data_IF_093866087383
#
_entry.id   IF_093866087383
#
_cell.length_a   1.000
_cell.length_b   1.000
_cell.length_c   1.000
_cell.angle_alpha   90.00
_cell.angle_beta   90.00
_cell.angle_gamma   90.00
#
_symmetry.space_group_name_H-M   'P 1'
#
loop_
_entity.id
_entity.type
_entity.pdbx_description
1 polymer ?
#
# COMPACT_ATOMS: atom_id res chain seq x y z
N UNK A 1 2.98 27.08 -21.84
CA UNK A 1 3.74 25.80 -20.70
C UNK A 1 2.92 26.04 -19.74
N UNK A 2 2.62 24.95 -19.48
CA UNK A 2 2.03 24.61 -18.36
C UNK A 2 3.03 24.65 -17.00
N UNK A 3 2.49 25.84 -16.09
CA UNK A 3 2.92 25.79 -14.80
C UNK A 3 3.49 24.60 -14.30
N UNK A 4 4.15 23.79 -14.01
CA UNK A 4 5.13 22.72 -13.21
C UNK A 4 5.16 23.21 -12.04
N UNK A 5 4.73 24.04 -11.16
CA UNK A 5 4.88 24.85 -10.15
C UNK A 5 4.41 23.69 -8.88
N UNK A 6 5.29 23.23 -8.32
CA UNK A 6 5.28 21.92 -7.33
C UNK A 6 4.73 20.87 -7.48
N UNK A 7 5.37 20.13 -8.38
CA UNK A 7 5.49 18.68 -8.64
C UNK A 7 5.50 17.99 -7.18
N UNK A 8 4.71 17.62 -6.40
CA UNK A 8 4.62 17.19 -4.97
C UNK A 8 3.78 15.72 -5.19
N UNK A 9 5.05 14.79 -4.79
CA UNK A 9 3.89 13.44 -4.43
C UNK A 9 4.00 13.02 -3.18
N UNK A 10 2.46 12.19 -3.07
CA UNK A 10 2.30 11.94 -1.96
C UNK A 10 2.35 10.50 -1.72
N UNK A 11 2.54 9.74 -0.43
CA UNK A 11 3.13 8.27 -0.60
C UNK A 11 2.81 7.87 0.82
N UNK A 12 1.98 6.99 0.39
CA UNK A 12 1.31 5.81 1.60
C UNK A 12 2.00 4.41 1.23
N UNK A 13 1.65 3.39 2.17
CA UNK A 13 1.92 2.14 2.25
C UNK A 13 0.38 1.27 2.77
N UNK A 14 0.33 0.06 2.24
CA UNK A 14 -0.71 -0.85 2.61
C UNK A 14 -0.51 -2.41 2.85
N UNK A 15 -0.82 -3.28 4.14
CA UNK A 15 -0.69 -4.69 4.35
C UNK A 15 0.19 -4.59 5.25
N UNK A 16 0.44 -3.50 6.22
CA UNK A 16 1.67 -3.92 7.52
C UNK A 16 1.30 -4.80 8.29
N UNK A 17 0.05 -4.72 8.91
CA UNK A 17 -0.51 -6.16 9.90
C UNK A 17 -0.91 -6.94 9.08
N UNK A 18 -0.83 -7.14 7.55
CA UNK A 18 -1.32 -8.49 7.43
C UNK A 18 -0.11 -9.96 7.44
N UNK A 19 -0.88 -10.36 7.40
CA UNK A 19 -0.20 -12.09 8.11
C UNK A 19 0.18 -12.46 6.63
N UNK A 20 -0.24 -12.58 5.26
CA UNK A 20 0.05 -12.97 4.02
C UNK A 20 0.35 -12.06 3.24
N UNK A 21 2.29 -12.60 2.40
CA UNK A 21 1.80 -11.46 0.74
C UNK A 21 2.29 -9.96 1.13
N UNK A 22 3.26 -9.35 0.15
CA UNK A 22 4.12 -8.24 0.56
C UNK A 22 3.46 -7.15 0.90
N UNK A 23 4.28 -6.37 1.85
CA UNK A 23 4.05 -4.84 1.78
C UNK A 23 3.82 -4.08 0.63
N UNK A 24 3.12 -3.16 0.50
CA UNK A 24 2.47 -1.96 -1.03
C UNK A 24 2.35 -1.07 -0.70
N UNK A 25 3.39 0.03 -1.47
CA UNK A 25 3.31 1.12 -1.37
C UNK A 25 2.65 1.95 -2.79
N UNK A 26 2.31 3.10 -2.86
CA UNK A 26 2.54 3.97 -3.86
C UNK A 26 2.86 5.34 -3.63
N UNK A 27 3.44 5.87 -4.99
CA UNK A 27 3.54 7.38 -4.92
C UNK A 27 2.68 7.78 -5.84
N UNK A 28 2.02 9.10 -6.05
CA UNK A 28 1.18 9.67 -7.20
C UNK A 28 1.61 11.38 -7.07
N UNK A 29 1.65 11.64 -8.10
CA UNK A 29 2.07 13.55 -8.64
C UNK A 29 0.42 13.74 -9.06
N UNK A 30 -0.04 14.88 -8.88
CA UNK A 30 -1.54 15.41 -8.75
C UNK A 30 -1.77 16.61 -9.26
N UNK A 31 -1.91 17.41 -10.09
CA UNK A 31 -2.19 18.35 -10.81
C UNK A 31 -3.49 18.73 -9.57
N UNK A 32 -3.32 20.18 -9.42
CA UNK A 32 -4.59 20.82 -8.57
C UNK A 32 -5.74 20.68 -9.15
N UNK A 33 -5.83 20.57 -10.31
CA UNK A 33 -7.60 20.58 -10.88
C UNK A 33 -7.87 19.46 -11.21
N UNK A 34 -7.22 18.59 -11.00
CA UNK A 34 -7.38 17.07 -10.82
C UNK A 34 -8.04 16.46 -9.38
N UNK A 35 -6.63 17.10 -8.12
CA UNK A 35 -7.04 16.71 -6.74
C UNK A 35 -8.89 17.23 -6.46
N UNK A 36 -9.15 18.68 -6.73
CA UNK A 36 -10.19 19.04 -6.78
C UNK A 36 -11.60 18.32 -7.21
N UNK A 37 -11.41 17.59 -8.52
CA UNK A 37 -12.23 16.61 -9.08
C UNK A 37 -12.34 15.11 -7.99
N UNK A 38 -11.11 15.23 -7.61
CA UNK A 38 -11.18 13.38 -6.85
C UNK A 38 -12.09 13.71 -5.45
N UNK A 39 -11.28 15.49 -4.73
CA UNK A 39 -12.35 15.37 -3.52
C UNK A 39 -13.44 15.81 -4.16
N UNK A 40 -14.16 16.19 -5.11
CA UNK A 40 -15.76 16.34 -5.57
C UNK A 40 -16.30 14.87 -5.36
N UNK A 41 -15.56 13.98 -5.99
CA UNK A 41 -16.23 12.93 -6.32
C UNK A 41 -15.94 11.92 -4.91
N UNK A 42 -15.90 12.23 -3.74
CA UNK A 42 -15.95 12.31 -2.21
C UNK A 42 -14.60 11.24 -2.13
N UNK A 43 -13.27 11.38 -2.69
CA UNK A 43 -11.81 11.32 -2.33
C UNK A 43 -11.81 11.33 -0.47
N UNK A 44 -11.31 10.53 0.10
CA UNK A 44 -11.15 10.55 1.50
C UNK A 44 -10.00 9.38 1.48
N UNK A 45 -10.06 9.27 3.56
CA UNK A 45 -9.19 7.86 3.68
C UNK A 45 -9.81 6.83 3.28
N UNK A 46 -8.99 6.23 2.22
CA UNK A 46 -9.30 4.82 1.53
C UNK A 46 -10.30 3.86 2.54
N UNK A 47 -9.96 3.66 3.66
CA UNK A 47 -10.58 2.64 4.39
C UNK A 47 -11.87 2.77 4.80
N UNK A 48 -12.06 4.33 4.92
CA UNK A 48 -14.24 4.75 4.87
C UNK A 48 -14.67 4.52 3.79
N UNK A 49 -13.96 4.30 2.32
CA UNK A 49 -14.65 4.10 1.09
C UNK A 49 -14.82 2.78 0.92
N UNK A 50 -16.30 2.65 0.35
CA UNK A 50 -16.67 1.34 -0.03
C UNK A 50 -16.03 0.86 -0.82
N UNK A 51 -15.42 -0.25 -1.13
CA UNK A 51 -15.04 -1.46 -2.17
C UNK A 51 -15.08 -0.79 -3.60
N UNK A 52 -16.70 -0.08 -3.81
CA UNK A 52 -16.94 0.23 -4.99
C UNK A 52 -16.59 1.20 -5.78
N UNK A 53 -16.42 2.47 -4.58
CA UNK A 53 -15.94 3.89 -4.20
C UNK A 53 -14.43 3.67 -4.94
N UNK A 54 -14.11 3.12 -4.05
CA UNK A 54 -12.26 2.93 -4.39
C UNK A 54 -12.03 2.49 -5.62
N UNK A 55 -12.47 1.14 -6.40
CA UNK A 55 -12.40 0.97 -7.32
C UNK A 55 -12.07 1.80 -8.61
N UNK A 56 -13.69 2.87 -8.38
CA UNK A 56 -13.90 4.11 -8.95
C UNK A 56 -12.90 5.43 -9.05
N UNK A 57 -12.32 5.73 -8.11
CA UNK A 57 -11.31 6.74 -7.43
C UNK A 57 -9.94 6.03 -7.87
N UNK A 58 -9.70 5.09 -8.15
CA UNK A 58 -8.39 4.30 -8.47
C UNK A 58 -8.54 4.14 -9.54
N UNK A 59 -9.44 4.24 -10.70
CA UNK A 59 -9.72 4.28 -12.23
C UNK A 59 -9.50 5.89 -12.25
N UNK A 60 -9.66 6.69 -11.75
CA UNK A 60 -9.63 8.05 -12.11
C UNK A 60 -8.44 8.73 -11.82
N UNK A 61 -7.71 8.37 -10.22
CA UNK A 61 -6.60 8.56 -10.04
C UNK A 61 -5.68 8.30 -11.07
N UNK A 62 -5.67 6.90 -11.77
CA UNK A 62 -4.46 6.41 -12.97
C UNK A 62 -4.89 7.31 -14.10
N UNK A 63 -5.89 7.61 -14.40
CA UNK A 63 -6.05 7.82 -16.06
C UNK A 63 -6.00 9.99 -16.07
N UNK A 64 -5.59 10.31 -14.65
CA UNK A 64 -5.50 11.93 -14.76
C UNK A 64 -4.49 11.63 -13.38
N UNK A 65 -3.30 11.24 -13.19
CA UNK A 65 -2.29 11.41 -12.60
C UNK A 65 -1.64 11.94 -13.37
N UNK A 66 -0.43 13.15 -12.76
CA UNK A 66 0.56 13.34 -13.74
C UNK A 66 1.66 12.09 -13.60
N UNK A 67 2.02 11.46 -12.72
CA UNK A 67 2.93 10.32 -12.58
C UNK A 67 2.02 9.70 -11.29
N UNK A 68 1.81 8.66 -11.25
CA UNK A 68 1.99 7.33 -10.45
C UNK A 68 2.86 6.02 -10.53
N UNK A 69 3.22 5.36 -9.26
CA UNK A 69 4.28 4.06 -9.75
C UNK A 69 3.64 3.39 -8.03
N UNK A 70 3.41 2.02 -8.14
CA UNK A 70 3.55 1.24 -7.06
C UNK A 70 4.63 0.61 -6.67
N UNK A 71 5.14 0.60 -5.64
CA UNK A 71 6.54 -0.23 -5.06
C UNK A 71 5.94 -1.20 -4.20
N UNK A 72 6.55 -2.71 -4.08
CA UNK A 72 6.26 -3.60 -2.81
C UNK A 72 8.00 -4.14 -2.51
N UNK A 73 7.93 -4.17 -1.24
CA UNK A 73 8.83 -5.39 -0.81
C UNK A 73 7.66 -6.42 0.10
N UNK A 74 8.69 -7.57 -0.42
CA UNK A 74 8.68 -9.21 -0.49
C UNK A 74 8.41 -9.78 0.75
N UNK A 75 7.80 -10.62 1.12
CA UNK A 75 7.69 -11.73 2.39
C UNK A 75 9.21 -11.85 2.76
N UNK A 76 9.79 -12.10 1.94
CA UNK A 76 11.27 -12.51 2.35
C UNK A 76 12.35 -11.15 2.87
N UNK A 77 11.75 -9.90 2.01
CA UNK A 77 11.96 -8.57 3.04
C UNK A 77 11.63 -8.09 4.11
N UNK A 78 10.29 -8.59 4.28
CA UNK A 78 9.90 -8.25 5.28
C UNK A 78 10.31 -9.08 6.76
N UNK A 79 10.27 -10.20 6.84
CA UNK A 79 10.89 -11.06 7.31
C UNK A 79 12.56 -10.99 7.61
N UNK A 80 13.37 -10.63 7.10
CA UNK A 80 14.82 -9.77 6.77
C UNK A 80 15.05 -8.44 7.39
N UNK A 81 14.20 -7.27 7.11
CA UNK A 81 14.19 -6.04 7.32
C UNK A 81 13.40 -5.83 8.59
N UNK A 82 12.52 -6.49 8.91
CA UNK A 82 11.35 -5.84 10.00
C UNK A 82 10.03 -4.98 8.57
N UNK A 83 9.06 -4.84 9.79
CA UNK A 83 7.69 -4.46 8.85
C UNK A 83 7.79 -2.86 8.43
N UNK A 84 8.91 -2.27 9.52
CA UNK A 84 9.26 -0.89 9.15
C UNK A 84 10.09 -0.29 8.09
N UNK A 85 10.72 -1.28 7.82
CA UNK A 85 11.97 -1.07 7.04
C UNK A 85 11.49 -1.60 5.72
N UNK A 86 10.78 -2.82 5.75
CA UNK A 86 10.29 -3.33 4.40
C UNK A 86 8.88 -2.04 3.96
N UNK A 87 8.18 -1.14 4.59
CA UNK A 87 7.53 -0.01 4.46
C UNK A 87 8.22 1.16 3.71
N UNK A 88 8.98 1.16 4.62
CA UNK A 88 10.04 2.38 3.48
C UNK A 88 11.05 1.87 2.41
N UNK A 89 11.03 0.61 2.47
CA UNK A 89 11.61 0.24 1.05
C UNK A 89 10.84 0.02 0.23
N UNK A 90 9.34 -0.08 0.04
CA UNK A 90 8.33 -0.18 -0.67
C UNK A 90 8.12 1.10 -1.22
N UNK A 91 7.60 2.36 -0.28
CA UNK A 91 8.18 3.74 -0.76
C UNK A 91 9.04 4.03 -1.43
N UNK A 92 10.27 3.97 -1.54
CA UNK A 92 11.38 4.29 -1.77
C UNK A 92 11.03 3.73 -3.29
N UNK A 93 10.86 2.56 -3.25
CA UNK A 93 10.89 2.19 -4.67
C UNK A 93 9.67 3.06 -5.94
N UNK A 94 8.53 3.09 -4.66
CA UNK A 94 7.26 3.79 -5.58
C UNK A 94 7.81 5.17 -6.27
N UNK A 95 8.67 5.80 -5.49
CA UNK A 95 8.96 7.52 -5.28
C UNK A 95 10.25 7.32 -7.04
N UNK A 96 11.02 6.40 -6.65
CA UNK A 96 12.48 6.32 -7.54
C UNK A 96 11.64 5.47 -8.76
N UNK A 97 10.10 5.18 -8.76
CA UNK A 97 10.06 4.32 -10.48
C UNK A 97 8.81 5.43 -11.08
N UNK A 98 8.69 6.66 -10.49
CA UNK A 98 7.94 7.80 -10.81
C UNK A 98 8.27 8.40 -12.36
N UNK A 99 7.42 8.88 -13.38
CA UNK A 99 8.38 8.79 -14.71
C UNK A 99 8.63 10.70 -14.54
N UNK A 100 8.36 11.27 -13.44
CA UNK A 100 8.79 12.48 -13.28
C UNK A 100 9.43 12.29 -11.63
N UNK A 101 10.61 13.18 -11.33
CA UNK A 101 10.95 13.07 -10.20
C UNK A 101 10.63 14.50 -9.30
N UNK A 102 9.68 13.99 -8.53
CA UNK A 102 9.23 15.12 -7.55
C UNK A 102 9.81 15.80 -7.24
N UNK A 103 9.47 17.18 -6.95
CA UNK A 103 10.40 18.22 -5.74
C UNK A 103 10.13 18.00 -3.86
N UNK A 104 9.76 17.85 -3.83
CA UNK A 104 9.05 17.29 -2.73
C UNK A 104 7.56 15.91 -2.66
N UNK A 105 8.45 14.95 -1.38
CA UNK A 105 7.24 14.07 -1.02
C UNK A 105 6.46 14.60 0.22
N UNK A 106 5.22 13.95 0.09
CA UNK A 106 4.57 13.77 1.69
C UNK A 106 4.10 12.58 1.83
N UNK A 107 4.91 12.52 2.93
CA UNK A 107 4.87 10.95 3.48
C UNK A 107 3.72 10.63 4.43
N UNK A 108 3.15 9.56 4.27
CA UNK A 108 2.38 9.23 4.98
C UNK A 108 2.96 8.58 6.78
N UNK A 109 2.99 8.72 7.50
CA UNK A 109 3.64 8.59 8.97
C UNK A 109 4.28 9.77 9.94
N UNK A 110 5.80 9.62 10.37
CA UNK A 110 6.07 9.78 11.26
C UNK A 110 7.89 9.13 10.83
N UNK A 111 8.29 8.74 9.56
CA UNK A 111 9.26 7.96 9.29
C UNK A 111 9.38 8.94 7.77
N UNK A 112 10.77 9.36 7.67
CA UNK A 112 11.02 9.73 6.24
C UNK A 112 12.01 8.37 5.61
N UNK A 113 11.96 8.30 4.30
CA UNK A 113 12.26 7.12 3.42
C UNK A 113 13.42 6.98 3.20
N UNK A 114 14.55 6.50 3.48
CA UNK A 114 15.97 6.84 3.42
C UNK A 114 16.09 7.02 2.01
N UNK A 115 17.57 7.10 1.67
CA UNK A 115 17.59 7.48 0.18
C UNK A 115 17.25 8.13 -0.05
N UNK A 116 16.10 9.26 0.15
CA UNK A 116 15.27 9.77 -0.98
C UNK A 116 16.29 10.95 -1.35
N UNK A 117 16.47 11.69 -2.63
CA UNK A 117 17.59 12.79 -3.06
C UNK A 117 16.81 14.32 -2.48
N UNK A 118 15.15 13.87 -2.67
CA UNK A 118 14.53 14.67 -2.70
C UNK A 118 13.82 15.34 -1.06
N UNK A 119 13.69 16.73 -0.50
CA UNK A 119 13.16 16.86 0.51
C UNK A 119 11.45 16.04 0.50
N UNK A 120 11.29 15.97 2.10
CA UNK A 120 9.99 14.50 2.20
C UNK A 120 9.67 15.60 3.81
N UNK A 121 8.23 15.51 3.92
CA UNK A 121 7.38 15.93 4.64
C UNK A 121 7.21 15.17 5.40
N UNK A 122 6.85 14.05 6.80
CA UNK A 122 6.03 12.94 7.13
C UNK A 122 4.79 13.64 7.66
N UNK A 123 3.58 12.93 7.49
CA UNK A 123 2.67 13.44 8.31
C UNK A 123 1.77 12.49 8.81
N UNK A 124 1.52 12.51 10.08
CA UNK A 124 0.62 11.25 10.94
C UNK A 124 -0.92 11.34 10.17
N UNK A 125 -0.80 10.48 9.94
CA UNK A 125 -2.59 10.49 9.42
C UNK A 125 -2.92 11.58 8.19
N UNK A 126 -1.58 11.30 7.33
CA UNK A 126 -1.49 11.95 5.93
C UNK A 126 -2.66 11.90 5.05
N UNK A 127 -3.19 10.42 4.95
CA UNK A 127 -4.24 9.54 4.22
C UNK A 127 -5.53 10.09 4.58
N UNK A 128 -5.80 11.28 5.84
CA UNK A 128 -6.93 12.00 6.06
C UNK A 128 -6.88 13.16 5.91
N UNK A 129 -5.47 14.05 5.63
CA UNK A 129 -5.64 15.46 6.09
C UNK A 129 -4.77 16.04 4.40
N UNK A 130 -4.43 15.23 3.25
CA UNK A 130 -4.03 15.60 2.29
C UNK A 130 -4.16 14.93 1.31
N UNK A 131 -5.07 15.01 -0.16
CA UNK A 131 -5.17 14.46 -1.05
C UNK A 131 -3.98 13.54 -1.92
N UNK A 132 -3.36 14.43 -2.32
CA UNK A 132 -2.05 13.26 -2.55
C UNK A 132 -1.71 12.06 -1.58
N UNK A 133 -1.82 12.14 -0.44
CA UNK A 133 -1.34 10.87 0.35
C UNK A 133 -3.05 10.09 0.10
N UNK A 134 -3.78 10.41 0.28
CA UNK A 134 -4.90 9.87 -0.03
C UNK A 134 -5.12 8.97 -1.02
N UNK A 135 -5.08 9.88 -2.07
CA UNK A 135 -4.96 8.94 -3.54
C UNK A 135 -4.12 7.87 -3.35
N UNK A 136 -2.07 7.99 -2.70
CA UNK A 136 -1.74 7.06 -3.04
C UNK A 136 -1.85 6.22 -2.03
N UNK A 137 -2.62 5.99 -0.69
CA UNK A 137 -3.72 4.90 0.04
C UNK A 137 -4.52 4.30 -0.82
N UNK A 138 -5.50 5.10 -1.73
CA UNK A 138 -6.06 4.32 -2.90
C UNK A 138 -5.94 3.21 -3.78
N UNK A 139 -4.57 4.23 -4.63
CA UNK A 139 -3.83 3.01 -5.16
C UNK A 139 -3.22 1.85 -4.78
N UNK A 140 -2.57 1.86 -3.49
CA UNK A 140 -1.86 0.78 -3.17
C UNK A 140 -3.07 0.52 -2.60
N UNK A 141 -3.75 0.71 -2.16
CA UNK A 141 -5.04 -0.22 -1.25
C UNK A 141 -5.86 -1.13 -2.29
N UNK A 142 -6.11 -0.60 -3.70
CA UNK A 142 -6.88 -1.53 -4.61
C UNK A 142 -5.64 -1.99 -5.31
N UNK A 143 -4.36 -1.69 -5.05
CA UNK A 143 -3.39 -3.02 -6.09
C UNK A 143 -2.97 -4.36 -5.26
N UNK A 144 -2.79 -3.74 -4.22
CA UNK A 144 -3.02 -4.97 -3.02
C UNK A 144 -3.47 -6.11 -2.57
N UNK A 145 -5.19 -5.63 -2.62
CA UNK A 145 -6.37 -6.04 -2.76
C UNK A 145 -6.36 -7.21 -3.73
N UNK A 146 -6.12 -6.60 -5.10
CA UNK A 146 -6.62 -7.11 -6.12
C UNK A 146 -4.94 -8.77 -6.15
N UNK A 147 -4.20 -8.10 -5.72
CA UNK A 147 -2.84 -9.13 -5.94
C UNK A 147 -3.21 -10.23 -4.99
N UNK A 148 -3.85 -9.73 -4.09
CA UNK A 148 -3.84 -11.44 -2.94
C UNK A 148 -5.36 -11.81 -3.29
N UNK A 149 -6.22 -11.22 -3.78
CA UNK A 149 -7.40 -11.75 -4.16
C UNK A 149 -6.88 -13.02 -5.66
N UNK A 150 -6.02 -12.37 -6.67
CA UNK A 150 -5.40 -13.66 -7.55
C UNK A 150 -4.45 -14.53 -6.37
N UNK A 151 -3.78 -14.38 -5.62
CA UNK A 151 -2.93 -14.99 -4.88
C UNK A 151 -3.81 -15.80 -3.84
N UNK A 152 -5.48 -16.07 -3.54
CA UNK A 152 -5.79 -17.35 -3.22
C UNK A 152 -6.40 -18.48 -4.05
N UNK A 153 -6.66 -18.13 -5.46
CA UNK A 153 -6.38 -19.67 -6.33
C UNK A 153 -4.97 -20.24 -6.10
N UNK A 154 -4.27 -20.19 -5.65
CA UNK A 154 -2.78 -20.89 -5.58
C UNK A 154 -2.90 -21.28 -4.26
N UNK A 155 -3.69 -20.35 -3.42
CA UNK A 155 -3.51 -20.74 -1.70
C UNK A 155 -4.82 -20.35 -1.09
N UNK A 156 -5.74 -21.92 -1.97
CA UNK A 156 -6.74 -21.88 -1.06
C UNK A 156 -6.82 -22.59 0.56
N UNK A 157 -7.90 -22.19 0.97
CA UNK A 157 -8.21 -22.31 2.38
C UNK A 157 -7.63 -21.51 3.44
N UNK A 158 -7.06 -20.29 3.37
CA UNK A 158 -6.45 -19.34 3.80
C UNK A 158 -7.83 -18.08 3.45
N UNK A 159 -8.62 -18.30 2.92
CA UNK A 159 -9.76 -16.93 3.35
C UNK A 159 -9.15 -15.80 2.42
N UNK A 160 -8.17 -16.06 1.61
CA UNK A 160 -7.43 -13.98 1.23
C UNK A 160 -8.22 -13.62 0.69
N UNK A 161 -9.44 -14.05 0.07
CA UNK A 161 -10.25 -13.39 -0.95
C UNK A 161 -10.92 -12.34 0.20
N UNK A 162 -11.37 -12.92 0.99
CA UNK A 162 -12.36 -12.29 2.06
C UNK A 162 -11.36 -11.51 3.02
N UNK A 163 -10.01 -11.94 3.87
CA UNK A 163 -9.56 -11.27 4.67
C UNK A 163 -7.91 -10.06 4.32
N UNK A 164 -8.06 -10.49 2.91
CA UNK A 164 -6.89 -9.71 2.36
C UNK A 164 -5.64 -9.96 2.68
N UNK A 165 -5.24 -11.24 3.41
CA UNK A 165 -4.44 -11.60 3.71
C UNK A 165 -3.98 -10.95 5.16
N UNK A 166 -4.80 -10.31 5.99
CA UNK A 166 -4.88 -10.11 7.24
C UNK A 166 -5.45 -11.39 7.98
N UNK A 167 -5.00 -11.42 9.62
CA UNK A 167 -5.03 -11.99 10.63
C UNK A 167 -6.70 -12.12 11.30
N UNK A 168 -7.28 -12.63 10.20
CA UNK A 168 -8.83 -12.62 10.90
C UNK A 168 -8.69 -14.19 11.20
N UNK A 169 -9.99 -14.39 12.48
CA UNK A 169 -10.40 -15.79 12.85
C UNK A 169 -9.88 -17.03 11.92
N UNK A 170 -10.33 -16.62 10.82
CA UNK A 170 -10.78 -18.25 10.12
C UNK A 170 -9.22 -18.25 9.22
N UNK A 171 -8.66 -17.31 9.04
CA UNK A 171 -7.02 -17.26 8.67
C UNK A 171 -5.96 -18.05 9.79
N UNK A 172 -6.29 -17.79 10.64
CA UNK A 172 -5.65 -17.63 11.96
C UNK A 172 -5.62 -19.27 12.52
N UNK A 173 -7.26 -19.81 11.95
CA UNK A 173 -7.50 -21.20 12.42
C UNK A 173 -6.14 -21.85 11.10
N UNK A 174 -6.98 -21.63 9.96
CA UNK A 174 -6.23 -22.35 8.85
C UNK A 174 -4.67 -22.33 8.88
N UNK A 175 -4.00 -21.02 9.46
CA UNK A 175 -2.58 -21.54 9.91
C UNK A 175 -2.27 -22.29 10.62
N UNK A 176 -3.18 -22.44 11.72
CA UNK A 176 -2.52 -23.95 13.01
C UNK A 176 -3.13 -24.87 12.47
N UNK A 177 -4.39 -25.35 11.01
CA UNK A 177 -4.03 -26.84 10.75
C UNK A 177 -3.62 -26.50 9.99
N UNK A 178 -3.00 -25.65 8.78
CA UNK A 178 -2.18 -26.30 7.69
C UNK A 178 -0.98 -25.58 7.42
N UNK A 179 -1.06 -24.79 8.39
CA UNK A 179 0.76 -24.29 8.68
C UNK A 179 0.78 -23.21 7.79
N UNK A 180 1.77 -22.49 7.64
CA UNK A 180 2.65 -21.18 6.96
C UNK A 180 2.81 -21.81 5.63
N UNK A 181 2.80 -21.22 4.43
CA UNK A 181 3.02 -21.10 3.29
C UNK A 181 4.14 -20.02 3.35
N UNK A 182 5.12 -20.21 2.14
CA UNK A 182 5.49 -19.60 1.28
C UNK A 182 5.61 -17.91 1.37
N UNK A 183 4.57 -17.61 1.08
CA UNK A 183 3.37 -16.11 1.42
C UNK A 183 3.79 -15.65 2.94
N UNK A 184 3.12 -16.38 3.85
CA UNK A 184 3.32 -15.83 5.05
C UNK A 184 4.80 -15.37 5.47
N UNK A 185 4.52 -14.61 6.83
CA UNK A 185 5.55 -13.53 7.19
C UNK A 185 6.02 -14.51 8.12
N UNK A 186 6.86 -15.01 8.26
CA UNK A 186 7.28 -16.10 9.77
C UNK A 186 7.93 -15.08 10.72
N UNK A 187 8.51 -13.94 10.84
CA UNK A 187 8.74 -13.06 11.85
C UNK A 187 7.48 -12.48 12.42
N UNK A 188 6.05 -12.85 11.86
CA UNK A 188 5.22 -12.13 12.58
C UNK A 188 4.64 -13.72 13.44
N UNK A 189 4.23 -12.94 14.88
CA UNK A 189 4.14 -14.40 15.66
C UNK A 189 2.71 -15.10 15.33
N UNK A 190 1.40 -14.73 14.66
CA UNK A 190 0.94 -15.76 14.48
C UNK A 190 1.43 -16.68 13.42
N UNK A 191 2.23 -16.56 12.54
CA UNK A 191 2.86 -17.08 11.35
C UNK A 191 3.51 -18.15 12.32
N UNK A 192 4.07 -18.24 13.57
CA UNK A 192 5.05 -18.77 14.52
C UNK A 192 4.59 -20.45 14.80
N UNK A 193 3.91 -20.71 13.91
CA UNK A 193 3.13 -22.22 14.42
C UNK A 193 3.62 -23.47 13.54
N UNK A 194 3.68 -24.41 14.67
CA UNK A 194 3.77 -25.62 14.20
C UNK A 194 2.84 -26.31 13.66
N UNK A 195 2.24 -26.69 12.47
CA UNK A 195 1.22 -27.79 11.98
C UNK A 195 0.95 -28.77 12.95
N UNK A 196 -0.33 -28.75 13.32
CA UNK A 196 -1.01 -30.11 13.94
C UNK A 196 -1.16 -31.28 13.63
N UNK A 197 -0.75 -31.34 12.41
CA UNK A 197 -0.83 -32.66 11.62
C UNK A 197 0.57 -32.56 10.54
N UNK A 198 1.54 -33.31 10.64
CA UNK A 198 2.60 -33.70 9.80
C UNK A 198 1.74 -35.31 9.37
#
# INVERSE_FOLDING_TARGET
>A
MENYSDQIAGVDEVGRGALFGPVVAAAVILADATIQQLLDQGMTDSKQLSPRQRLSLNQHIREQAVAYQIGMASVYEIDRLNILQASLLAMRRSVLRLSITPQRCLVDGNQKIPQLPMPQTTLIKGDQSEPAIAAASILAKVWRDQLIIRLDQRYPCYHLASNKGYGSAKHRQALQDLGPTRQHRLSFTPCQVSPLFR
#
